data_IF_918328022263
#
_entry.id   IF_918328022263
#
_cell.length_a   1.000
_cell.length_b   1.000
_cell.length_c   1.000
_cell.angle_alpha   90.00
_cell.angle_beta   90.00
_cell.angle_gamma   90.00
#
_symmetry.space_group_name_H-M   'P 1'
#
loop_
_entity.id
_entity.type
_entity.pdbx_description
1 polymer ?
#
# COMPACT_ATOMS: atom_id res chain seq x y z
N UNK A 1 12.53 18.76 -9.66
CA UNK A 1 11.13 18.75 -10.16
C UNK A 1 10.94 20.10 -10.31
N UNK A 2 10.63 21.29 -9.14
CA UNK A 2 9.84 22.81 -9.54
C UNK A 2 11.23 23.45 -9.85
N UNK A 3 12.18 23.45 -9.31
CA UNK A 3 13.69 24.31 -9.53
C UNK A 3 13.84 24.48 -10.87
N UNK A 4 13.70 22.81 -11.29
CA UNK A 4 14.06 22.50 -12.53
C UNK A 4 13.83 23.68 -13.72
N UNK A 5 12.36 22.99 -13.46
CA UNK A 5 11.05 23.93 -14.21
C UNK A 5 11.37 25.36 -14.25
N UNK A 6 11.40 25.43 -13.24
CA UNK A 6 11.94 27.66 -13.09
C UNK A 6 13.21 27.54 -13.90
N UNK A 7 13.90 27.23 -13.53
CA UNK A 7 14.79 27.19 -14.15
C UNK A 7 14.98 27.43 -16.24
N UNK A 8 14.77 26.34 -16.40
CA UNK A 8 14.01 25.67 -17.81
C UNK A 8 12.65 27.19 -18.70
N UNK A 9 11.81 27.43 -17.74
CA UNK A 9 10.89 28.69 -17.63
C UNK A 9 11.11 29.66 -17.02
N UNK A 10 12.06 30.84 -17.03
CA UNK A 10 12.27 31.83 -16.46
C UNK A 10 10.93 32.86 -15.95
N UNK A 11 10.43 32.38 -17.05
CA UNK A 11 8.82 33.43 -17.48
C UNK A 11 7.39 32.87 -16.31
N UNK A 12 7.79 31.80 -15.76
CA UNK A 12 6.40 30.54 -15.48
C UNK A 12 6.72 31.37 -13.57
N UNK A 13 5.46 31.77 -13.52
CA UNK A 13 5.60 32.44 -11.80
C UNK A 13 5.11 31.18 -10.86
N UNK A 14 5.15 31.48 -9.90
CA UNK A 14 4.86 29.98 -8.81
C UNK A 14 4.09 29.63 -9.28
N UNK A 15 2.40 29.89 -9.53
CA UNK A 15 1.23 29.06 -9.58
C UNK A 15 1.73 28.32 -10.41
N UNK A 16 2.03 28.87 -11.59
CA UNK A 16 2.50 27.56 -12.83
C UNK A 16 3.53 26.57 -12.42
N UNK A 17 4.56 27.15 -12.07
CA UNK A 17 5.35 26.04 -12.06
C UNK A 17 5.29 25.17 -10.65
N UNK A 18 4.32 25.45 -9.90
CA UNK A 18 3.79 24.37 -8.65
C UNK A 18 2.79 23.31 -9.23
N UNK A 19 1.85 24.05 -10.08
CA UNK A 19 0.80 23.30 -10.97
C UNK A 19 1.64 21.91 -11.74
N UNK A 20 3.05 22.80 -12.48
CA UNK A 20 3.26 21.35 -13.49
C UNK A 20 4.10 20.63 -12.84
N UNK A 21 4.46 21.42 -11.52
CA UNK A 21 5.49 19.68 -10.93
C UNK A 21 4.33 18.99 -10.53
N UNK A 22 3.70 19.26 -9.76
CA UNK A 22 2.35 18.44 -9.16
C UNK A 22 1.83 17.79 -10.44
N UNK A 23 1.69 18.13 -11.50
CA UNK A 23 0.78 17.30 -12.50
C UNK A 23 1.97 16.08 -12.85
N UNK A 24 3.14 16.21 -12.74
CA UNK A 24 4.25 15.51 -13.45
C UNK A 24 4.82 14.54 -11.93
N UNK A 25 4.68 14.81 -11.04
CA UNK A 25 4.56 14.03 -9.68
C UNK A 25 2.90 12.88 -9.70
N UNK A 26 1.83 13.60 -9.94
CA UNK A 26 0.56 12.79 -10.16
C UNK A 26 1.02 11.82 -11.54
N UNK A 27 1.62 12.06 -12.63
CA UNK A 27 1.90 10.77 -13.44
C UNK A 27 2.95 9.94 -12.66
N UNK A 28 3.65 10.08 -12.32
CA UNK A 28 4.97 9.72 -11.81
C UNK A 28 4.17 8.52 -10.72
N UNK A 29 3.36 8.59 -9.75
CA UNK A 29 2.27 8.07 -9.09
C UNK A 29 1.56 7.29 -10.09
N UNK A 30 1.10 7.77 -10.75
CA UNK A 30 -0.05 6.97 -11.76
C UNK A 30 1.09 5.82 -12.90
N UNK A 31 2.17 6.00 -12.94
CA UNK A 31 2.87 5.26 -13.79
C UNK A 31 3.23 3.90 -12.87
N UNK A 32 3.66 4.51 -11.59
CA UNK A 32 4.37 3.33 -10.59
C UNK A 32 3.32 2.66 -10.70
N UNK A 33 2.14 3.05 -9.82
CA UNK A 33 1.02 2.20 -9.65
C UNK A 33 0.47 1.17 -10.85
N UNK A 34 0.29 1.56 -11.89
CA UNK A 34 -0.21 1.19 -12.60
C UNK A 34 0.66 -0.01 -13.45
N UNK A 35 2.21 0.49 -13.70
CA UNK A 35 3.01 -0.36 -14.86
C UNK A 35 3.63 -1.34 -13.52
N UNK A 36 3.65 -0.81 -12.50
CA UNK A 36 5.12 -1.83 -11.41
C UNK A 36 4.53 -1.95 -10.51
N UNK A 37 3.00 -1.56 -9.69
CA UNK A 37 2.44 -2.42 -8.53
C UNK A 37 1.67 -2.96 -8.84
N UNK A 38 0.44 -2.23 -9.78
CA UNK A 38 -0.75 -3.28 -9.70
C UNK A 38 -0.26 -4.66 -10.59
N UNK A 39 0.50 -5.14 -11.68
CA UNK A 39 0.85 -5.92 -12.06
C UNK A 39 1.39 -6.99 -11.22
N UNK A 40 2.25 -6.72 -10.22
CA UNK A 40 2.78 -7.73 -9.12
C UNK A 40 1.84 -8.35 -7.83
N UNK A 41 0.78 -7.13 -7.77
CA UNK A 41 -0.35 -7.61 -7.08
C UNK A 41 -1.36 -8.56 -7.25
N UNK A 42 -2.01 -8.08 -8.46
CA UNK A 42 -2.85 -8.64 -9.33
C UNK A 42 -2.11 -10.08 -10.26
N UNK A 43 -0.89 -10.17 -10.57
CA UNK A 43 -0.32 -11.15 -11.43
C UNK A 43 -1.16 -11.68 -12.37
N UNK A 44 -1.52 -12.93 -12.71
CA UNK A 44 -2.77 -13.20 -13.53
C UNK A 44 -3.79 -12.74 -14.04
N UNK A 45 -4.79 -11.96 -13.22
CA UNK A 45 -5.48 -11.47 -13.17
C UNK A 45 -5.61 -9.56 -14.00
N UNK A 46 -4.28 -9.51 -13.97
CA UNK A 46 -3.92 -8.10 -14.47
C UNK A 46 -4.64 -7.80 -15.82
N UNK A 47 -4.35 -8.51 -16.67
CA UNK A 47 -4.80 -8.26 -18.23
C UNK A 47 -6.33 -8.04 -18.21
N UNK A 48 -6.46 -9.47 -17.16
CA UNK A 48 -8.65 -9.49 -17.58
C UNK A 48 -8.82 -8.18 -16.70
N UNK A 49 -8.19 -7.40 -15.09
CA UNK A 49 -8.88 -6.79 -14.44
C UNK A 49 -8.61 -5.13 -14.81
N UNK A 50 -7.77 -5.10 -14.89
CA UNK A 50 -7.36 -3.93 -15.49
C UNK A 50 -6.74 -3.69 -16.91
N UNK A 51 -5.88 -4.51 -17.22
CA UNK A 51 -5.40 -4.37 -19.00
C UNK A 51 -4.82 -3.70 -19.34
N UNK A 52 -4.92 -3.33 -21.07
CA UNK A 52 -4.25 -1.91 -21.75
C UNK A 52 -5.45 -0.68 -21.54
N UNK A 53 -4.76 0.04 -21.16
CA UNK A 53 -5.53 1.62 -21.22
C UNK A 53 -5.99 1.87 -22.96
N UNK A 54 -7.52 2.05 -22.56
CA UNK A 54 -8.02 2.03 -24.32
C UNK A 54 -8.29 3.49 -24.44
N UNK A 55 -7.59 4.62 -23.38
CA UNK A 55 -8.50 6.25 -23.35
C UNK A 55 -9.50 6.63 -22.49
N UNK A 56 -9.59 7.80 -22.11
CA UNK A 56 -10.63 8.15 -21.19
C UNK A 56 -12.58 7.91 -21.78
N UNK A 57 -13.01 7.32 -21.07
CA UNK A 57 -14.64 6.77 -21.17
C UNK A 57 -15.43 8.01 -20.10
N UNK A 58 -15.89 9.01 -20.09
CA UNK A 58 -16.52 9.93 -19.60
C UNK A 58 -18.07 9.23 -18.95
N UNK A 59 -18.24 8.06 -19.25
CA UNK A 59 -19.44 7.06 -18.67
C UNK A 59 -18.77 6.32 -17.52
N UNK A 60 -17.42 5.69 -17.01
CA UNK A 60 -17.22 5.25 -16.14
C UNK A 60 -17.06 6.17 -14.70
N UNK A 61 -17.80 5.48 -13.73
CA UNK A 61 -17.65 5.78 -12.44
C UNK A 61 -16.66 5.69 -11.71
N UNK A 62 -15.45 6.91 -11.46
CA UNK A 62 -14.58 6.89 -10.63
C UNK A 62 -14.16 6.42 -8.78
N UNK A 63 -16.03 6.46 -8.53
CA UNK A 63 -15.83 6.45 -7.35
C UNK A 63 -15.37 5.45 -6.26
N UNK A 64 -14.65 5.62 -5.05
CA UNK A 64 -13.98 3.96 -4.60
C UNK A 64 -14.90 3.56 -4.04
N UNK A 65 -15.24 2.11 -4.38
CA UNK A 65 -15.77 1.71 -3.62
C UNK A 65 -15.72 1.25 -2.42
N UNK A 66 -16.69 0.81 -1.59
CA UNK A 66 -17.03 1.15 -0.14
C UNK A 66 -16.13 -0.14 0.64
N UNK A 67 -16.20 -1.30 -0.43
CA UNK A 67 -15.56 -2.99 -0.34
C UNK A 67 -14.10 -2.69 -0.60
N UNK A 68 -13.48 -1.63 -1.73
CA UNK A 68 -12.00 -1.46 -1.68
C UNK A 68 -11.59 -0.82 -0.43
N UNK A 69 -12.53 0.42 0.45
CA UNK A 69 -11.73 0.90 0.94
C UNK A 69 -11.32 0.25 2.58
N UNK A 70 -13.00 -0.36 2.78
CA UNK A 70 -12.98 -1.03 4.29
C UNK A 70 -12.72 -2.39 4.53
N UNK A 71 -12.18 -2.58 3.17
CA UNK A 71 -11.81 -4.36 3.24
C UNK A 71 -10.41 -4.74 2.46
N UNK A 72 -11.13 -4.75 1.07
CA UNK A 72 -10.09 -5.45 0.14
C UNK A 72 -8.47 -4.25 -0.01
N UNK A 73 -8.59 -3.26 -0.03
CA UNK A 73 -7.25 -2.64 0.13
C UNK A 73 -6.56 -2.77 1.55
N UNK A 74 -7.18 -3.32 2.54
CA UNK A 74 -6.45 -3.46 3.61
C UNK A 74 -5.79 -4.84 3.63
N UNK A 75 -5.43 -5.77 2.58
CA UNK A 75 -4.62 -6.42 2.43
C UNK A 75 -3.25 -6.24 2.96
N UNK A 76 -2.75 -5.09 2.62
CA UNK A 76 -1.30 -4.65 3.06
C UNK A 76 -0.98 -4.62 4.68
N UNK A 77 -1.59 -4.89 5.41
CA UNK A 77 -1.87 -5.13 6.71
C UNK A 77 -1.02 -6.13 6.66
N UNK A 78 -1.68 -7.28 6.48
CA UNK A 78 -0.94 -8.73 5.86
C UNK A 78 0.86 -8.37 5.74
N UNK A 79 1.18 -7.51 4.84
CA UNK A 79 2.31 -7.45 4.37
C UNK A 79 3.19 -7.05 5.30
N UNK A 80 3.16 -6.18 6.41
CA UNK A 80 3.60 -5.18 7.14
C UNK A 80 4.73 -6.40 7.78
N UNK A 81 6.35 -5.93 7.72
CA UNK A 81 6.98 -7.07 8.91
C UNK A 81 7.12 -6.43 10.04
N UNK A 82 7.84 -7.17 11.21
CA UNK A 82 7.90 -6.73 12.58
C UNK A 82 8.97 -5.94 13.04
N UNK A 83 10.01 -5.98 12.17
CA UNK A 83 11.56 -4.98 11.91
C UNK A 83 11.91 -4.65 10.69
N UNK A 84 12.37 -3.25 10.45
CA UNK A 84 12.96 -2.67 9.21
C UNK A 84 14.14 -2.13 9.97
N UNK A 85 15.16 -3.04 9.04
CA UNK A 85 16.51 -2.93 8.84
C UNK A 85 17.49 -1.29 8.56
N UNK A 86 17.96 -0.54 8.73
CA UNK A 86 18.01 0.51 8.62
C UNK A 86 19.44 0.87 7.44
N UNK A 87 19.71 1.02 7.02
CA UNK A 87 21.48 0.67 6.17
C UNK A 87 21.98 2.13 5.71
N UNK A 88 23.34 1.73 6.41
CA UNK A 88 24.49 3.21 5.88
C UNK A 88 25.19 2.80 3.85
N UNK A 89 25.27 3.51 3.78
CA UNK A 89 25.62 3.89 2.24
C UNK A 89 26.25 2.62 1.15
N UNK A 90 26.99 2.20 2.14
CA UNK A 90 27.36 0.83 1.47
C UNK A 90 26.28 -0.44 1.93
N UNK A 91 25.06 -0.33 2.27
CA UNK A 91 24.68 -1.39 2.51
C UNK A 91 24.72 -2.12 4.02
N UNK A 92 25.09 -1.89 4.54
CA UNK A 92 25.60 -1.86 6.04
C UNK A 92 24.54 -1.80 7.31
N UNK A 93 24.80 -2.43 8.35
CA UNK A 93 23.96 -1.69 9.16
C UNK A 93 24.26 -0.11 9.85
N UNK A 94 23.52 0.29 9.92
CA UNK A 94 23.60 2.13 9.94
C UNK A 94 23.60 1.87 11.83
N UNK A 95 24.67 2.85 12.00
CA UNK A 95 25.33 3.13 13.53
C UNK A 95 24.00 3.73 14.16
N UNK A 96 22.62 3.93 13.84
CA UNK A 96 21.44 3.99 14.96
C UNK A 96 20.45 2.53 14.50
N UNK A 97 21.30 1.52 14.18
CA UNK A 97 20.73 0.37 14.06
C UNK A 97 19.18 0.42 13.42
N UNK A 98 18.71 -0.82 13.17
CA UNK A 98 17.50 -1.11 12.47
C UNK A 98 16.06 -0.89 14.12
N UNK A 99 14.57 -0.74 13.32
CA UNK A 99 14.00 -0.66 14.89
C UNK A 99 12.45 -1.82 14.60
N UNK A 100 12.16 -1.47 15.66
CA UNK A 100 10.50 -2.84 15.43
C UNK A 100 9.48 -1.83 14.40
N UNK A 101 8.78 -2.29 13.86
CA UNK A 101 7.62 -1.25 13.45
C UNK A 101 6.71 -0.72 14.12
N UNK A 102 6.37 -1.14 15.73
CA UNK A 102 5.82 -0.02 16.26
C UNK A 102 6.56 1.18 16.80
N UNK A 103 7.81 0.67 17.05
CA UNK A 103 8.68 2.08 17.73
C UNK A 103 8.78 3.02 16.63
N UNK A 104 9.03 2.68 14.94
CA UNK A 104 8.63 3.45 14.06
C UNK A 104 7.65 3.95 13.80
N UNK A 105 6.31 3.82 14.58
CA UNK A 105 5.02 4.32 13.89
C UNK A 105 4.71 5.39 14.97
N UNK A 106 4.30 6.43 14.38
CA UNK A 106 4.18 8.00 15.53
C UNK A 106 5.73 8.48 16.05
N UNK A 107 6.79 8.33 15.26
CA UNK A 107 7.93 8.30 15.99
C UNK A 107 8.71 9.06 14.56
N UNK A 108 8.33 10.67 14.67
CA UNK A 108 9.24 11.30 13.39
C UNK A 108 10.55 11.99 13.47
N UNK A 109 10.82 11.55 15.42
CA UNK A 109 12.12 12.11 15.97
C UNK A 109 13.31 10.81 15.79
N UNK A 110 12.22 9.67 15.13
CA UNK A 110 13.84 8.99 14.45
C UNK A 110 14.42 9.51 13.32
N UNK A 111 13.26 10.28 12.34
CA UNK A 111 13.76 10.66 11.12
C UNK A 111 14.29 11.94 11.18
N UNK A 112 14.11 13.01 12.00
CA UNK A 112 14.88 13.88 12.33
C UNK A 112 16.48 13.56 12.95
N UNK A 113 16.48 12.38 13.90
CA UNK A 113 17.36 12.47 14.90
C UNK A 113 18.01 11.19 14.86
N UNK A 114 18.07 10.55 13.65
CA UNK A 114 18.69 9.24 13.63
C UNK A 114 19.08 8.99 12.33
N UNK A 115 19.67 10.01 11.30
CA UNK A 115 20.25 9.88 10.23
C UNK A 115 19.02 10.00 8.55
N UNK A 116 18.18 10.59 8.55
CA UNK A 116 16.83 11.19 7.89
C UNK A 116 16.18 9.84 7.13
N UNK A 117 15.75 9.91 6.07
CA UNK A 117 15.43 8.99 4.97
C UNK A 117 16.04 7.89 4.48
N UNK A 118 17.44 8.23 4.24
CA UNK A 118 18.39 7.29 3.64
C UNK A 118 18.14 6.30 3.68
N UNK A 119 18.70 5.98 5.21
CA UNK A 119 18.75 4.69 5.44
C UNK A 119 17.60 3.64 5.30
N UNK A 120 16.31 4.32 6.17
CA UNK A 120 15.02 3.71 5.75
C UNK A 120 14.77 2.86 4.42
N UNK A 121 15.04 3.92 3.40
CA UNK A 121 14.51 3.58 2.16
C UNK A 121 16.03 2.48 1.60
N UNK A 122 17.26 2.46 1.70
CA UNK A 122 18.03 1.61 2.11
C UNK A 122 17.26 0.12 2.88
N UNK A 123 17.06 0.48 3.93
CA UNK A 123 16.44 -1.01 4.67
C UNK A 123 15.06 -1.49 3.70
N UNK A 124 14.06 -0.49 3.07
CA UNK A 124 13.19 -0.86 2.67
C UNK A 124 12.61 -1.72 1.03
N UNK A 125 14.27 -0.97 -0.15
CA UNK A 125 14.66 -1.66 -0.63
C UNK A 125 15.23 -3.16 -0.90
N UNK A 126 15.90 -3.80 0.33
CA UNK A 126 16.46 -4.70 1.02
C UNK A 126 15.28 -6.10 1.57
N UNK A 127 14.97 -5.39 2.05
CA UNK A 127 13.52 -6.05 3.11
C UNK A 127 12.68 -7.07 2.24
N UNK A 128 12.62 -8.45 2.36
CA UNK A 128 12.12 -8.80 1.30
C UNK A 128 10.28 -9.04 1.95
N UNK A 129 9.52 -9.00 0.99
CA UNK A 129 8.07 -8.67 1.10
C UNK A 129 7.43 -10.06 2.00
N UNK A 130 6.92 -9.59 3.05
CA UNK A 130 5.84 -10.68 3.35
C UNK A 130 4.87 -11.02 3.22
N UNK A 131 4.29 -12.45 2.76
CA UNK A 131 3.01 -12.83 1.91
C UNK A 131 2.15 -12.14 3.23
N UNK A 132 0.67 -11.88 2.81
CA UNK A 132 -0.62 -11.44 3.31
C UNK A 132 -1.62 -12.58 3.63
N UNK A 133 -0.79 -13.63 4.16
CA UNK A 133 -1.75 -14.84 4.62
C UNK A 133 -2.26 -14.69 6.11
N UNK A 134 -1.06 -13.92 6.90
CA UNK A 134 -1.64 -13.31 7.96
C UNK A 134 -0.95 -12.37 8.73
N UNK A 135 -1.50 -12.05 9.91
CA UNK A 135 -1.24 -10.52 10.30
C UNK A 135 -0.09 -10.12 11.03
N UNK A 136 1.13 -10.11 11.57
CA UNK A 136 1.63 -9.97 12.60
C UNK A 136 1.80 -9.53 14.05
N UNK A 137 1.85 -9.77 15.53
CA UNK A 137 1.78 -9.76 16.44
C UNK A 137 1.84 -7.95 16.75
N UNK A 138 3.03 -7.44 16.30
CA UNK A 138 3.42 -6.01 15.93
C UNK A 138 1.76 -4.91 15.71
N UNK A 139 1.11 -5.51 14.73
CA UNK A 139 -0.29 -5.42 14.47
C UNK A 139 -1.90 -5.44 14.63
N UNK A 140 -1.67 -6.68 14.84
CA UNK A 140 -2.56 -7.17 16.28
C UNK A 140 -2.64 -7.24 17.99
N UNK A 141 -1.53 -6.74 18.33
CA UNK A 141 -1.13 -6.58 19.44
C UNK A 141 -1.10 -5.36 20.30
N UNK A 142 0.40 -4.62 19.10
CA UNK A 142 0.94 -3.54 19.83
C UNK A 142 0.52 -2.31 18.88
N UNK A 143 -0.26 -2.23 18.22
CA UNK A 143 -0.24 -0.78 17.10
C UNK A 143 -0.60 -0.18 17.79
N UNK A 144 -0.17 1.36 17.62
CA UNK A 144 -0.37 2.52 19.01
C UNK A 144 -0.39 2.14 20.25
N UNK A 145 0.35 1.25 20.46
CA UNK A 145 0.75 0.67 22.17
C UNK A 145 -0.15 -0.62 22.76
N UNK A 146 -1.32 -0.99 22.58
CA UNK A 146 -1.88 -1.86 22.66
C UNK A 146 -3.67 -2.12 21.72
N UNK A 147 -3.47 -1.74 20.26
CA UNK A 147 -4.35 -1.71 19.34
C UNK A 147 -4.21 -3.13 18.77
N UNK A 148 -5.78 -3.92 18.61
CA UNK A 148 -5.69 -4.99 17.73
C UNK A 148 -6.03 -4.00 16.44
N UNK A 149 -5.42 -4.26 14.96
CA UNK A 149 -5.86 -3.68 13.73
C UNK A 149 -6.63 -4.66 13.05
N UNK A 150 -6.36 -5.88 13.20
CA UNK A 150 -7.26 -6.87 12.87
C UNK A 150 -8.51 -6.68 12.49
N UNK A 151 -9.00 -6.71 14.83
CA UNK A 151 -10.20 -6.85 15.06
C UNK A 151 -10.95 -5.41 14.64
N UNK A 152 -10.21 -4.07 14.15
CA UNK A 152 -10.63 -2.90 14.07
C UNK A 152 -11.27 -2.94 13.03
N UNK A 153 -10.28 -3.75 11.44
CA UNK A 153 -10.77 -3.93 10.38
C UNK A 153 -12.05 -4.91 10.09
N UNK A 154 -12.35 -5.69 11.51
CA UNK A 154 -13.65 -6.57 11.30
C UNK A 154 -14.68 -5.87 11.45
N UNK A 155 -14.67 -5.20 12.82
CA UNK A 155 -15.41 -3.82 12.81
C UNK A 155 -16.10 -2.66 12.42
N UNK A 156 -14.70 -2.35 11.46
CA UNK A 156 -14.84 -1.47 10.39
C UNK A 156 -15.95 -2.01 9.27
N UNK A 157 -15.74 -3.13 9.21
CA UNK A 157 -16.06 -4.35 8.18
C UNK A 157 -17.69 -4.34 8.37
N UNK A 158 -17.87 -3.92 9.52
CA UNK A 158 -19.62 -4.63 10.48
C UNK A 158 -19.74 -2.64 9.76
N UNK A 159 -20.00 -2.29 10.88
CA UNK A 159 -19.73 -0.48 10.57
C UNK A 159 -20.38 0.21 8.92
N UNK A 160 -19.28 -0.72 8.16
CA UNK A 160 -19.51 0.04 6.97
C UNK A 160 -20.80 -1.04 5.91
N UNK A 161 -21.02 -2.09 7.06
CA UNK A 161 -22.42 -2.68 6.19
C UNK A 161 -21.64 -4.10 4.73
N UNK A 162 -20.67 -4.06 4.94
CA UNK A 162 -20.02 -4.92 4.25
C UNK A 162 -20.68 -6.61 3.81
N UNK A 163 -21.20 -6.66 2.51
CA UNK A 163 -21.51 -8.11 2.23
C UNK A 163 -20.87 -9.20 2.95
N UNK A 164 -21.42 -10.27 3.30
CA UNK A 164 -20.53 -11.33 3.75
C UNK A 164 -19.92 -12.09 2.30
N UNK A 165 -18.46 -13.33 2.93
CA UNK A 165 -17.93 -13.29 2.18
C UNK A 165 -18.32 -14.17 0.61
N UNK A 166 -19.57 -15.28 0.83
CA UNK A 166 -19.82 -15.96 -0.27
C UNK A 166 -20.71 -14.57 -1.14
N UNK A 167 -21.39 -13.45 -0.82
CA UNK A 167 -21.48 -12.26 -1.98
C UNK A 167 -20.15 -11.84 -2.26
N UNK A 168 -19.48 -12.09 -2.18
CA UNK A 168 -18.17 -10.73 -2.74
C UNK A 168 -17.87 -12.66 -3.67
N UNK A 169 -18.13 -13.56 -3.07
CA UNK A 169 -17.76 -15.04 -4.21
C UNK A 169 -18.47 -14.96 -5.57
N UNK A 170 -19.66 -14.55 -5.20
CA UNK A 170 -20.57 -14.24 -6.56
C UNK A 170 -20.49 -13.09 -7.50
N UNK A 171 -20.28 -12.11 -6.72
CA UNK A 171 -20.04 -11.14 -7.41
C UNK A 171 -19.00 -11.01 -8.54
N UNK A 172 -17.59 -11.48 -7.96
CA UNK A 172 -16.53 -11.94 -8.41
C UNK A 172 -16.66 -12.91 -9.27
N UNK A 173 -17.77 -13.79 -9.41
CA UNK A 173 -17.92 -14.73 -10.63
C UNK A 173 -17.33 -15.98 -10.10
N UNK A 174 -17.09 -16.18 -8.69
CA UNK A 174 -16.48 -17.46 -8.30
C UNK A 174 -17.87 -18.61 -7.80
N UNK A 175 -17.35 -20.03 -7.91
CA UNK A 175 -18.42 -20.48 -6.88
C UNK A 175 -18.67 -20.26 -5.50
N UNK A 176 -20.19 -20.45 -5.32
CA UNK A 176 -20.85 -20.09 -4.03
C UNK A 176 -20.40 -20.91 -3.01
N UNK A 177 -20.44 -20.47 -1.54
CA UNK A 177 -20.01 -21.57 -0.90
C UNK A 177 -20.18 -21.71 0.19
N UNK A 178 -20.76 -22.81 0.49
CA UNK A 178 -21.52 -23.56 1.29
C UNK A 178 -21.97 -23.83 2.59
N UNK A 179 -20.53 -24.65 2.73
CA UNK A 179 -19.84 -25.50 3.67
C UNK A 179 -18.84 -25.21 3.84
N UNK A 180 -17.80 -25.76 5.11
CA UNK A 180 -16.40 -25.44 5.32
C UNK A 180 -15.39 -25.88 4.65
N UNK A 181 -15.91 -27.21 4.12
CA UNK A 181 -15.00 -27.26 3.05
C UNK A 181 -15.24 -26.97 1.49
N UNK A 182 -15.76 -25.71 1.28
CA UNK A 182 -15.95 -25.09 0.26
C UNK A 182 -15.25 -23.68 0.00
N UNK A 183 -14.77 -23.80 1.63
CA UNK A 183 -13.82 -22.39 1.74
C UNK A 183 -12.48 -23.09 2.34
N UNK A 184 -12.12 -24.59 2.54
CA UNK A 184 -10.91 -25.02 2.64
C UNK A 184 -9.71 -25.08 1.62
N UNK A 185 -9.33 -25.00 1.97
CA UNK A 185 -7.49 -24.89 1.28
C UNK A 185 -6.75 -26.28 1.39
N UNK A 186 -7.89 -27.61 1.06
CA UNK A 186 -7.29 -28.66 1.46
C UNK A 186 -7.32 -29.09 -0.52
N UNK A 187 -5.98 -28.27 -1.08
CA UNK A 187 -5.55 -28.89 -1.73
C UNK A 187 -3.94 -27.76 -2.69
N UNK A 188 -3.32 -28.32 -1.97
CA UNK A 188 -1.79 -27.63 -2.18
C UNK A 188 -1.06 -28.24 -1.23
#
# INVERSE_FOLDING_TARGET
LAAQLQRLNPHWNGDRVFQEARKIVGGEVHAITYREYLPKILGTSFASTVGEYRGYNPSVDPTIANEFNSGAFRFGHGMIQEFYPRLDQRLMNSSFGGFSFVDGTLHSDHLIFQGGIDPILRGLMVTPLKRPQRITTSVTENMFGSTDLATINIQRGRDHGLPPYVRFRQLCGLSGARTMDDVSFNNS
#
